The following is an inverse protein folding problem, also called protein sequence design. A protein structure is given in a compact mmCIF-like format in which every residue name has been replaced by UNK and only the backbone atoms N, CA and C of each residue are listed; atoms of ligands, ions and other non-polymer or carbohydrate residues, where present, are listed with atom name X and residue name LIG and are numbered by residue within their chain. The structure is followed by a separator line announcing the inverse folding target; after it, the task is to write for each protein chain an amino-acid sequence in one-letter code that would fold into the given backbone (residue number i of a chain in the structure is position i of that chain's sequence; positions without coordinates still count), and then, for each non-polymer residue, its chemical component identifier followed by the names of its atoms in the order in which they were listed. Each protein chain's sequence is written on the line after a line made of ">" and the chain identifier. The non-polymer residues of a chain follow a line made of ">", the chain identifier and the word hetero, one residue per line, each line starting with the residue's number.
data_IF_466706475670
#
_entry.id   IF_466706475670
#
_cell.length_a   1.000
_cell.length_b   1.000
_cell.length_c   1.000
_cell.angle_alpha   90.00
_cell.angle_beta   90.00
_cell.angle_gamma   90.00
#
_symmetry.space_group_name_H-M   'P 1'
#
loop_
_entity.id
_entity.type
_entity.pdbx_description
1 polymer ?
#
# COMPACT_ATOMS: atom_id res chain seq x y z
N UNK A 1 -55.25 -28.94 -0.51
CA UNK A 1 -54.69 -27.38 0.33
C UNK A 1 -53.50 -28.07 0.34
N UNK A 2 -52.82 -26.81 -0.66
CA UNK A 2 -51.96 -25.92 -0.42
C UNK A 2 -50.48 -25.92 0.59
N UNK A 3 -49.69 -26.23 0.03
CA UNK A 3 -48.73 -25.63 -0.12
C UNK A 3 -47.20 -25.23 0.82
N UNK A 4 -46.15 -25.71 0.93
CA UNK A 4 -44.99 -25.66 1.95
C UNK A 4 -44.86 -24.25 1.30
N UNK A 5 -44.88 -23.42 2.07
CA UNK A 5 -44.80 -21.91 1.50
C UNK A 5 -42.85 -21.92 1.93
N UNK A 6 -41.89 -22.42 0.97
CA UNK A 6 -40.49 -22.49 1.09
C UNK A 6 -40.35 -21.30 1.40
N UNK A 7 -40.30 -20.03 2.36
CA UNK A 7 -39.73 -18.85 2.67
C UNK A 7 -38.30 -18.96 2.28
N UNK A 8 -37.71 -19.60 1.23
CA UNK A 8 -35.95 -18.99 1.14
C UNK A 8 -35.57 -17.84 -0.16
N UNK A 9 -35.30 -16.73 0.31
CA UNK A 9 -35.37 -15.62 -0.63
C UNK A 9 -34.04 -14.59 0.96
N UNK A 10 -34.03 -15.19 1.78
CA UNK A 10 -33.59 -14.07 3.07
C UNK A 10 -31.87 -14.71 3.45
N UNK A 11 -31.61 -16.01 3.40
CA UNK A 11 -30.42 -16.62 3.60
C UNK A 11 -29.30 -16.51 2.29
N UNK A 12 -29.28 -15.84 1.14
CA UNK A 12 -28.56 -15.91 -0.01
C UNK A 12 -27.65 -14.86 -0.06
N UNK A 13 -28.94 -14.05 0.65
CA UNK A 13 -28.08 -12.21 0.53
C UNK A 13 -26.75 -12.26 1.81
N UNK A 14 -27.74 -12.79 2.94
CA UNK A 14 -26.90 -12.98 4.23
C UNK A 14 -25.54 -13.23 3.91
N UNK A 15 -25.33 -14.77 3.20
CA UNK A 15 -24.29 -15.58 3.45
C UNK A 15 -23.37 -14.68 2.32
N UNK A 16 -23.96 -13.91 1.46
CA UNK A 16 -22.98 -13.19 0.43
C UNK A 16 -22.10 -11.77 0.92
N UNK A 17 -23.06 -11.44 1.87
CA UNK A 17 -22.39 -10.33 2.39
C UNK A 17 -21.76 -10.91 3.97
N UNK A 18 -21.90 -11.73 4.42
CA UNK A 18 -20.80 -12.51 5.28
C UNK A 18 -19.68 -13.08 4.51
N UNK A 19 -19.43 -13.22 3.14
CA UNK A 19 -18.57 -13.39 2.34
C UNK A 19 -17.91 -12.23 2.02
N UNK A 20 -18.10 -11.49 1.50
CA UNK A 20 -17.73 -10.14 1.03
C UNK A 20 -17.22 -9.31 2.07
N UNK A 21 -17.16 -9.38 3.68
CA UNK A 21 -17.26 -8.82 4.75
C UNK A 21 -16.00 -9.83 5.21
N UNK A 22 -15.93 -10.92 5.03
CA UNK A 22 -14.55 -11.77 5.18
C UNK A 22 -13.68 -11.82 4.54
N UNK A 23 -14.02 -11.44 3.06
CA UNK A 23 -12.87 -10.62 2.10
C UNK A 23 -12.28 -9.45 2.48
N UNK A 24 -13.29 -8.91 2.97
CA UNK A 24 -12.29 -7.31 3.16
C UNK A 24 -11.49 -7.05 4.40
N UNK A 25 -12.08 -7.78 5.41
CA UNK A 25 -11.40 -8.15 6.65
C UNK A 25 -9.87 -8.80 6.29
N UNK A 26 -9.85 -9.56 5.12
CA UNK A 26 -8.71 -10.47 4.77
C UNK A 26 -7.34 -9.46 4.20
N UNK A 27 -8.55 -8.88 3.31
CA UNK A 27 -8.06 -7.88 2.42
C UNK A 27 -6.96 -6.81 3.35
N UNK A 28 -7.82 -6.56 4.15
CA UNK A 28 -7.60 -5.04 5.15
C UNK A 28 -6.38 -5.35 6.05
N UNK A 29 -6.43 -7.30 6.84
CA UNK A 29 -4.94 -7.77 7.00
C UNK A 29 -3.64 -7.94 6.30
N UNK A 30 -4.21 -8.08 4.65
CA UNK A 30 -2.99 -8.21 4.01
C UNK A 30 -2.26 -6.59 3.65
N UNK A 31 -3.03 -5.37 3.87
CA UNK A 31 -2.52 -4.17 3.45
C UNK A 31 -1.54 -3.55 4.78
N UNK A 32 -2.45 -4.05 6.08
CA UNK A 32 -2.09 -3.27 7.32
C UNK A 32 -0.47 -3.97 7.11
N UNK A 33 0.05 -5.43 6.71
CA UNK A 33 1.36 -5.97 6.59
C UNK A 33 2.05 -5.57 5.74
N UNK A 34 1.71 -5.18 4.68
CA UNK A 34 2.13 -4.53 3.52
C UNK A 34 2.81 -2.96 4.29
N UNK A 35 1.84 -2.29 4.84
CA UNK A 35 2.30 -0.92 5.61
C UNK A 35 3.28 -0.96 6.58
N UNK A 36 3.25 -2.28 7.38
CA UNK A 36 3.89 -2.38 8.78
C UNK A 36 5.36 -2.56 7.40
N UNK A 37 5.73 -3.20 6.52
CA UNK A 37 6.59 -3.62 5.81
C UNK A 37 7.03 -2.22 5.44
N UNK A 38 6.52 -1.70 5.04
CA UNK A 38 6.98 -0.19 3.92
C UNK A 38 6.94 0.67 5.41
N UNK A 39 6.82 0.76 6.26
CA UNK A 39 7.22 1.14 7.07
C UNK A 39 9.12 0.78 7.61
N UNK A 40 8.76 -0.52 8.10
CA UNK A 40 10.14 -0.95 8.26
C UNK A 40 11.52 -0.88 6.93
N UNK A 41 11.12 -0.60 5.84
CA UNK A 41 12.02 -0.29 4.61
C UNK A 41 12.24 0.88 4.55
N UNK A 42 10.79 2.04 4.91
CA UNK A 42 11.21 3.47 5.44
C UNK A 42 12.53 4.22 6.27
N UNK A 43 12.30 2.84 7.40
CA UNK A 43 13.19 3.34 8.44
C UNK A 43 14.76 3.36 8.42
N UNK A 44 14.77 1.80 7.77
CA UNK A 44 16.05 1.27 7.09
C UNK A 44 16.88 2.24 6.06
N UNK A 45 15.76 3.08 4.93
CA UNK A 45 16.15 3.90 3.86
C UNK A 45 16.72 5.49 4.39
N UNK A 46 16.04 5.98 6.21
CA UNK A 46 16.94 6.98 6.15
C UNK A 46 18.29 7.00 6.94
N UNK A 47 17.70 5.45 7.88
CA UNK A 47 19.25 5.31 8.29
C UNK A 47 20.25 5.54 7.42
N UNK A 48 20.48 4.49 6.27
CA UNK A 48 21.45 4.65 5.45
C UNK A 48 22.05 6.34 4.96
N UNK A 49 20.62 7.00 4.42
CA UNK A 49 20.99 8.53 4.40
C UNK A 49 21.90 9.31 5.67
N UNK A 50 22.15 8.53 7.02
CA UNK A 50 22.51 9.39 7.49
C UNK A 50 24.12 9.08 7.45
N UNK A 51 24.50 8.33 6.74
CA UNK A 51 25.39 7.35 6.35
C UNK A 51 26.46 8.21 5.01
N UNK A 52 25.30 8.61 4.27
CA UNK A 52 26.09 8.97 3.10
C UNK A 52 25.01 9.85 1.99
N UNK A 53 25.53 10.92 1.75
CA UNK A 53 24.99 12.19 0.84
C UNK A 53 24.50 10.98 -0.35
N UNK A 54 22.55 11.21 -0.68
CA UNK A 54 22.02 10.42 -1.89
C UNK A 54 22.41 11.18 -2.86
N UNK A 55 22.67 11.08 -4.37
CA UNK A 55 22.11 11.78 -5.61
C UNK A 55 20.93 11.79 -5.69
N UNK A 56 20.36 13.23 -5.48
CA UNK A 56 18.75 12.97 -6.06
C UNK A 56 18.22 13.02 -7.21
N UNK A 57 18.69 12.95 -7.96
CA UNK A 57 18.75 13.03 -9.21
C UNK A 57 18.80 11.64 -9.71
N UNK A 58 19.76 10.96 -9.66
CA UNK A 58 19.41 9.50 -10.14
C UNK A 58 18.66 8.79 -8.70
N UNK A 59 18.30 9.01 -7.98
CA UNK A 59 17.14 8.69 -7.16
C UNK A 59 16.47 8.62 -7.65
N UNK A 60 15.60 9.92 -8.23
CA UNK A 60 14.70 10.22 -8.92
C UNK A 60 14.46 9.66 -9.91
N UNK A 61 15.51 9.30 -11.17
CA UNK A 61 15.42 8.52 -12.28
C UNK A 61 14.86 7.05 -11.76
N UNK A 62 15.52 6.48 -11.12
CA UNK A 62 15.47 5.05 -11.01
C UNK A 62 14.14 4.86 -10.45
N UNK A 63 13.39 5.68 -9.63
CA UNK A 63 12.10 5.55 -8.78
C UNK A 63 11.08 5.42 -10.06
N UNK A 64 11.37 6.63 -11.45
CA UNK A 64 10.31 6.75 -12.71
C UNK A 64 10.91 5.87 -13.61
N UNK A 65 11.64 5.43 -13.69
CA UNK A 65 11.99 4.27 -14.68
C UNK A 65 11.51 2.67 -14.03
N UNK A 66 11.31 2.77 -12.75
CA UNK A 66 10.60 1.34 -11.96
C UNK A 66 9.48 1.96 -12.52
N UNK A 67 8.34 2.92 -12.10
CA UNK A 67 6.91 3.66 -12.23
C UNK A 67 6.81 2.78 -14.00
N UNK A 68 7.31 3.16 -14.87
CA UNK A 68 7.08 2.44 -16.22
C UNK A 68 7.35 1.85 -16.44
N UNK A 69 7.96 0.93 -15.88
CA UNK A 69 7.85 -0.70 -15.99
C UNK A 69 7.19 -1.60 -15.00
N UNK A 70 6.35 -0.67 -14.27
CA UNK A 70 5.18 -1.61 -13.34
C UNK A 70 3.60 -1.05 -13.47
N UNK A 71 3.58 -0.06 -14.58
CA UNK A 71 2.47 0.82 -15.21
C UNK A 71 2.01 1.71 -13.82
N UNK A 72 3.13 2.29 -13.57
CA UNK A 72 2.57 3.03 -12.13
C UNK A 72 2.19 4.39 -12.51
N UNK A 73 1.40 5.14 -11.94
CA UNK A 73 1.86 6.71 -12.42
C UNK A 73 2.97 7.48 -12.22
N UNK A 74 3.56 7.72 -12.77
CA UNK A 74 5.16 8.65 -12.66
C UNK A 74 4.86 9.70 -11.62
N UNK A 75 3.56 10.82 -12.03
CA UNK A 75 3.64 11.95 -11.08
C UNK A 75 3.09 11.78 -9.45
N UNK A 76 2.92 10.56 -9.21
CA UNK A 76 2.63 10.22 -8.04
C UNK A 76 3.62 9.34 -7.40
N UNK A 77 4.37 8.72 -8.30
CA UNK A 77 5.35 8.15 -7.71
C UNK A 77 6.37 8.89 -7.35
N UNK A 78 6.98 9.92 -8.72
CA UNK A 78 8.17 11.47 -8.24
C UNK A 78 7.31 12.15 -6.68
N UNK A 79 6.18 12.04 -6.38
CA UNK A 79 5.85 12.95 -5.37
C UNK A 79 6.27 11.54 -3.67
N UNK A 80 5.85 10.46 -4.25
CA UNK A 80 6.45 9.62 -3.21
C UNK A 80 7.78 9.56 -2.81
N UNK A 81 8.40 9.57 -4.12
CA UNK A 81 9.76 9.60 -4.40
C UNK A 81 10.87 11.17 -3.42
N UNK A 82 9.98 12.21 -3.66
CA UNK A 82 10.36 12.94 -3.10
C UNK A 82 9.84 13.30 -1.82
N UNK A 83 9.17 12.82 -1.00
CA UNK A 83 8.45 13.10 -0.25
C UNK A 83 9.32 12.00 0.94
N UNK A 84 10.19 10.71 0.14
CA UNK A 84 10.77 9.45 1.01
C UNK A 84 12.30 10.10 1.29
N UNK A 85 12.60 11.22 0.08
CA UNK A 85 14.37 12.10 0.21
C UNK A 85 14.35 13.35 1.38
N UNK A 86 12.86 13.67 1.50
CA UNK A 86 12.95 14.88 2.36
C UNK A 86 12.95 14.09 3.74
N UNK A 87 12.55 13.12 3.88
CA UNK A 87 12.62 11.99 5.82
C UNK A 87 14.17 12.20 5.14
N UNK A 88 15.53 11.56 4.58
CA UNK A 88 16.52 11.52 4.69
C UNK A 88 16.98 13.30 4.73
N UNK A 89 17.07 14.09 4.58
CA UNK A 89 17.26 15.26 4.62
C UNK A 89 17.27 15.87 5.94
N UNK A 90 15.41 15.61 6.61
CA UNK A 90 15.83 15.73 7.89
C UNK A 90 16.03 15.18 9.36
N UNK A 91 16.32 14.02 8.73
CA UNK A 91 17.01 12.72 9.74
C UNK A 91 18.48 13.45 9.66
N UNK A 92 18.81 14.35 9.43
CA UNK A 92 20.22 14.79 8.80
C UNK A 92 20.64 16.52 9.73
N UNK A 93 19.19 16.92 10.26
CA UNK A 93 19.66 18.04 11.18
C UNK A 93 19.32 18.09 12.28
N UNK A 94 20.25 18.13 13.39
CA UNK A 94 20.66 18.30 14.68
C UNK A 94 19.40 18.28 15.11
#
# INVERSE_FOLDING_TARGET
>A
MLSIAVCLPSTRSSLQNAHYMELAVDTQVRLRKLDEQLIDLLEQRVGLCSESEENGEETMDFWIEHAIDREMDELRVEKICRTVMGFCRASREP
#
